data_IF_299693629178
#
_entry.id   IF_299693629178
#
_cell.length_a   1.000
_cell.length_b   1.000
_cell.length_c   1.000
_cell.angle_alpha   90.00
_cell.angle_beta   90.00
_cell.angle_gamma   90.00
#
_symmetry.space_group_name_H-M   'P 1'
#
loop_
_entity.id
_entity.type
_entity.pdbx_description
1 polymer ?
#
# COMPACT_ATOMS: atom_id res chain seq x y z
N UNK A 1 38.05 -15.82 -21.30
CA UNK A 1 37.88 -13.90 -20.73
C UNK A 1 37.04 -14.17 -19.95
N UNK A 2 37.52 -13.89 -18.77
CA UNK A 2 36.23 -13.87 -17.65
C UNK A 2 36.08 -12.33 -17.98
N UNK A 3 35.23 -11.93 -18.16
CA UNK A 3 34.83 -10.02 -17.76
C UNK A 3 34.22 -10.30 -16.69
N UNK A 4 34.43 -10.02 -15.25
CA UNK A 4 33.53 -9.64 -14.15
C UNK A 4 33.28 -8.43 -13.91
N UNK A 5 31.88 -8.35 -14.41
CA UNK A 5 31.42 -6.98 -14.65
C UNK A 5 30.89 -7.03 -13.18
N UNK A 6 31.18 -6.67 -12.03
CA UNK A 6 30.65 -6.51 -11.13
C UNK A 6 29.61 -5.16 -11.45
N UNK A 7 28.73 -5.77 -11.25
CA UNK A 7 27.31 -5.44 -10.91
C UNK A 7 27.46 -4.43 -9.75
N UNK A 8 27.40 -3.21 -9.81
CA UNK A 8 27.18 -2.46 -8.69
C UNK A 8 25.78 -2.55 -7.92
N UNK A 9 25.87 -3.37 -7.08
CA UNK A 9 24.33 -4.14 -6.87
C UNK A 9 23.67 -2.15 -6.38
N UNK A 10 23.23 -1.86 -7.02
CA UNK A 10 21.76 -0.50 -6.50
C UNK A 10 21.36 -1.16 -5.83
N UNK A 11 21.56 -1.33 -4.54
CA UNK A 11 20.74 -1.72 -3.46
C UNK A 11 19.86 -0.74 -3.26
N UNK A 12 18.72 -0.51 -4.46
CA UNK A 12 17.74 -0.10 -4.37
C UNK A 12 16.80 -0.77 -3.36
N UNK A 13 16.62 0.03 -2.09
CA UNK A 13 15.87 -0.44 -0.90
C UNK A 13 14.60 -0.84 -1.32
N UNK A 14 14.19 -1.77 -1.72
CA UNK A 14 12.82 -2.09 -2.41
C UNK A 14 12.31 -2.88 -1.26
N UNK A 15 11.02 -2.36 -0.71
CA UNK A 15 10.37 -2.96 0.77
C UNK A 15 9.05 -3.56 -0.22
N UNK A 16 8.71 -4.76 -0.09
CA UNK A 16 7.73 -5.71 -0.15
C UNK A 16 6.66 -5.84 0.75
N UNK A 17 5.99 -5.21 0.80
CA UNK A 17 4.94 -5.48 1.60
C UNK A 17 3.85 -5.91 1.44
N UNK A 18 2.99 -7.34 2.17
CA UNK A 18 1.99 -7.67 2.05
C UNK A 18 0.57 -6.93 2.63
N UNK A 19 -0.50 -6.37 2.66
CA UNK A 19 -1.49 -5.82 3.28
C UNK A 19 -2.33 -6.13 2.86
N UNK A 20 -3.59 -6.09 3.65
CA UNK A 20 -5.05 -6.57 3.43
C UNK A 20 -5.74 -4.89 3.69
N UNK A 21 -5.96 -3.86 2.85
CA UNK A 21 -6.36 -2.46 3.06
C UNK A 21 -7.67 -2.87 1.96
N UNK A 22 -8.40 -2.25 3.23
CA UNK A 22 -9.98 -1.37 2.47
C UNK A 22 -9.80 -0.24 2.15
N UNK A 23 -11.09 0.42 1.54
CA UNK A 23 -11.69 1.74 1.30
C UNK A 23 -11.52 2.59 2.90
N UNK A 24 -11.90 2.34 3.25
CA UNK A 24 -11.97 3.14 4.96
C UNK A 24 -10.62 3.11 5.58
N UNK A 25 -9.74 2.49 5.09
CA UNK A 25 -8.12 2.49 5.52
C UNK A 25 -7.54 3.64 4.50
N UNK A 26 -8.05 3.82 3.58
CA UNK A 26 -7.12 4.99 2.31
C UNK A 26 -6.73 6.02 3.06
N UNK A 27 -8.01 7.09 4.21
CA UNK A 27 -8.31 8.33 4.02
C UNK A 27 -7.03 8.70 5.26
N UNK A 28 -7.29 7.48 6.75
CA UNK A 28 -5.87 7.34 7.35
C UNK A 28 -5.15 6.90 7.25
N UNK A 29 -4.58 6.23 6.07
CA UNK A 29 -3.44 6.58 5.36
C UNK A 29 -2.54 7.17 4.89
N UNK A 30 -3.68 7.98 3.95
CA UNK A 30 -2.89 9.51 3.56
C UNK A 30 -2.94 10.22 4.49
N UNK A 31 -3.29 10.43 5.74
CA UNK A 31 -3.07 11.26 6.64
C UNK A 31 -1.92 11.16 7.28
N UNK A 32 -1.26 10.13 7.66
CA UNK A 32 -0.56 9.55 8.22
C UNK A 32 0.97 9.73 7.36
N UNK A 33 0.77 9.04 5.89
CA UNK A 33 2.00 9.09 5.15
C UNK A 33 2.05 10.25 4.27
N UNK A 34 1.05 10.75 3.57
CA UNK A 34 1.22 12.29 2.75
C UNK A 34 1.85 13.24 2.59
N UNK A 35 2.75 13.40 4.23
CA UNK A 35 3.19 14.34 4.20
C UNK A 35 4.61 13.66 3.98
N UNK A 36 5.05 12.54 4.14
CA UNK A 36 6.56 11.72 4.20
C UNK A 36 6.92 11.42 2.96
N UNK A 37 5.80 10.43 2.35
CA UNK A 37 5.66 9.86 1.33
C UNK A 37 4.70 10.18 0.11
N UNK A 38 5.04 9.86 -0.73
CA UNK A 38 3.77 10.22 -2.23
C UNK A 38 3.07 8.73 -2.21
N UNK A 39 2.49 9.06 -1.74
CA UNK A 39 1.15 8.26 -2.36
C UNK A 39 0.29 8.53 -3.04
N UNK A 40 -0.70 8.04 -4.05
CA UNK A 40 -1.98 8.19 -4.83
C UNK A 40 -2.91 7.68 -4.49
N UNK A 41 -3.99 8.46 -3.58
CA UNK A 41 -5.60 8.11 -2.90
C UNK A 41 -6.26 7.27 -4.45
N UNK A 42 -6.00 7.64 -5.58
CA UNK A 42 -6.65 6.85 -6.60
C UNK A 42 -6.21 5.63 -7.26
N UNK A 43 -4.67 5.45 -7.05
CA UNK A 43 -4.18 4.13 -7.25
C UNK A 43 -4.57 2.92 -6.22
N UNK A 44 -4.47 3.80 -4.85
CA UNK A 44 -4.62 3.24 -3.94
C UNK A 44 -6.06 1.74 -3.85
N UNK A 45 -7.22 3.04 -4.23
CA UNK A 45 -8.40 2.71 -4.40
C UNK A 45 -8.86 1.70 -5.60
N UNK A 46 -7.95 1.76 -6.65
CA UNK A 46 -7.95 1.07 -7.88
C UNK A 46 -7.29 -0.47 -7.52
N UNK A 47 -6.12 -0.31 -6.40
CA UNK A 47 -5.39 -1.34 -6.16
C UNK A 47 -5.99 -2.06 -5.29
N UNK A 48 -7.29 -2.25 -4.48
CA UNK A 48 -8.32 -2.50 -3.93
C UNK A 48 -9.47 -2.61 -4.24
N UNK A 49 -9.69 -2.28 -5.02
CA UNK A 49 -10.98 -2.87 -6.52
C UNK A 49 -10.34 -3.73 -6.87
N UNK A 50 -9.06 -3.64 -7.33
CA UNK A 50 -8.72 -4.52 -8.79
C UNK A 50 -8.04 -5.70 -7.94
N UNK A 51 -7.42 -6.12 -6.45
CA UNK A 51 -6.85 -6.34 -5.65
C UNK A 51 -5.55 -6.62 -6.42
N UNK A 52 -5.22 -5.46 -6.34
CA UNK A 52 -3.93 -5.42 -6.77
C UNK A 52 -2.60 -5.06 -6.47
N UNK A 53 -1.76 -4.26 -6.66
CA UNK A 53 -0.32 -3.42 -5.80
C UNK A 53 -0.66 -1.79 -6.36
N UNK A 54 -0.06 -1.30 -5.54
CA UNK A 54 0.77 0.03 -5.45
C UNK A 54 2.04 0.09 -4.98
N UNK A 55 2.56 1.40 -5.25
CA UNK A 55 3.93 1.56 -4.75
C UNK A 55 3.72 2.82 -4.13
N UNK A 56 4.86 3.54 -3.12
CA UNK A 56 4.98 4.38 -2.37
C UNK A 56 6.00 4.79 -2.04
N UNK A 57 6.43 6.15 -2.31
CA UNK A 57 7.80 6.50 -2.76
C UNK A 57 7.99 7.49 -1.61
N UNK A 58 9.15 7.31 -0.84
CA UNK A 58 9.70 8.53 0.51
C UNK A 58 10.49 9.22 0.11
N UNK A 59 9.73 10.47 -0.29
CA UNK A 59 10.14 12.23 -0.74
C UNK A 59 11.22 12.23 -0.42
N UNK A 60 11.99 12.31 0.72
CA UNK A 60 13.06 12.66 1.19
C UNK A 60 14.08 11.73 1.00
N UNK A 61 14.02 10.47 0.67
CA UNK A 61 15.06 9.49 0.74
C UNK A 61 15.23 8.71 -0.98
N UNK A 62 14.01 8.99 -1.84
CA UNK A 62 13.75 8.53 -2.58
C UNK A 62 13.26 6.49 -2.81
N UNK A 63 13.00 6.32 -1.08
CA UNK A 63 12.90 4.49 -1.02
C UNK A 63 11.33 4.36 -1.30
N UNK A 64 11.07 3.10 -2.03
CA UNK A 64 10.38 2.52 -2.68
C UNK A 64 9.55 1.54 -1.83
N UNK A 65 8.64 1.56 -1.46
CA UNK A 65 7.48 0.34 -0.49
C UNK A 65 6.91 -0.06 -1.49
N UNK A 66 6.65 -1.68 -2.25
CA UNK A 66 5.50 -1.88 -2.72
C UNK A 66 4.76 -2.82 -1.94
N UNK A 67 3.47 -2.35 -2.22
CA UNK A 67 2.49 -2.82 -1.54
C UNK A 67 1.26 -4.06 -2.27
N UNK A 68 1.26 -5.15 -2.04
CA UNK A 68 0.56 -6.13 -2.57
C UNK A 68 -0.63 -6.74 -1.54
N UNK A 69 -2.00 -6.01 -2.49
CA UNK A 69 -2.69 -6.59 -1.88
C UNK A 69 -3.12 -7.94 -2.17
N UNK A 70 -3.63 -8.61 -1.08
CA UNK A 70 -3.99 -10.65 -0.89
C UNK A 70 -5.17 -10.63 -1.87
N UNK A 71 -5.81 -11.28 -2.24
CA UNK A 71 -6.65 -11.68 -2.76
C UNK A 71 -7.51 -12.50 -1.38
N UNK A 72 -7.88 -11.64 -0.23
CA UNK A 72 -8.62 -11.61 0.30
C UNK A 72 -10.30 -12.08 -0.38
N UNK A 73 -11.31 -13.51 0.36
CA UNK A 73 -12.28 -13.21 0.01
C UNK A 73 -12.90 -12.15 0.66
N UNK A 74 -13.91 -11.48 0.38
CA UNK A 74 -15.12 -10.55 1.56
C UNK A 74 -15.04 -10.80 2.36
N UNK A 75 -14.32 -10.46 3.31
CA UNK A 75 -14.55 -10.11 5.06
C UNK A 75 -16.11 -9.56 4.70
N UNK A 76 -17.31 -9.85 4.89
CA UNK A 76 -18.26 -8.91 4.74
C UNK A 76 -18.12 -8.29 6.13
N UNK A 77 -17.68 -7.23 6.50
CA UNK A 77 -17.62 -6.62 7.55
C UNK A 77 -18.84 -5.40 7.04
N UNK A 78 -20.26 -5.80 6.77
CA UNK A 78 -21.80 -5.56 7.00
C UNK A 78 -22.49 -6.21 8.21
N UNK A 79 -21.11 -6.71 8.88
CA UNK A 79 -21.19 -6.96 10.73
C UNK A 79 -21.28 -6.22 11.55
N UNK A 80 -20.98 -4.85 11.45
CA UNK A 80 -20.73 -4.02 12.55
C UNK A 80 -22.05 -3.67 13.23
N UNK A 81 -22.72 -4.42 14.15
CA UNK A 81 -23.36 -4.21 15.24
C UNK A 81 -23.99 -2.93 15.03
N UNK A 82 -25.40 -2.91 14.84
CA UNK A 82 -26.20 -2.82 16.21
C UNK A 82 -26.33 -1.44 16.61
N UNK A 83 -28.06 -1.43 16.55
CA UNK A 83 -28.97 0.02 16.74
C UNK A 83 -28.55 -0.06 17.84
N UNK A 84 -28.00 1.72 17.63
CA UNK A 84 -28.13 2.37 18.96
C UNK A 84 -29.01 3.55 18.86
N UNK A 85 -29.83 3.59 19.56
CA UNK A 85 -30.76 5.13 19.78
C UNK A 85 -30.99 6.05 19.18
N UNK A 86 -32.75 6.06 18.26
CA UNK A 86 -33.28 7.11 18.81
C UNK A 86 -34.30 7.14 18.93
N UNK A 87 -34.92 7.47 19.92
CA UNK A 87 -36.17 8.26 20.61
C UNK A 87 -37.53 7.22 20.37
#
# INVERSE_FOLDING_TARGET
>A
MASTVHGVTRTTLDVDIVADLAGQHVAPLHQELGGDFYLSVDAILEAIIRRGSFNLIHLETGFKVDIFLPKSRPFDEAQLQGVANTC
#
